data_IF_392089154838
#
_entry.id   IF_392089154838
#
_cell.length_a   1.000
_cell.length_b   1.000
_cell.length_c   1.000
_cell.angle_alpha   90.00
_cell.angle_beta   90.00
_cell.angle_gamma   90.00
#
_symmetry.space_group_name_H-M   'P 1'
#
loop_
_entity.id
_entity.type
_entity.pdbx_description
1 polymer ?
#
# COMPACT_ATOMS: atom_id res chain seq x y z
N UNK A 1 -7.92 24.28 20.46
CA UNK A 1 -7.43 24.76 19.21
C UNK A 1 -6.01 25.42 19.35
N UNK A 2 -4.96 24.68 18.83
CA UNK A 2 -3.63 24.90 18.49
C UNK A 2 -3.35 24.39 17.12
N UNK A 3 -3.25 25.25 15.87
CA UNK A 3 -2.86 25.20 14.83
C UNK A 3 -1.31 24.79 14.96
N UNK A 4 -1.06 23.63 14.57
CA UNK A 4 1.29 23.76 14.23
C UNK A 4 0.60 24.21 13.08
N UNK A 5 1.25 24.93 12.70
CA UNK A 5 1.63 25.11 11.20
C UNK A 5 3.53 25.24 10.78
N UNK A 6 3.24 23.38 9.85
CA UNK A 6 4.50 22.80 9.31
C UNK A 6 5.53 23.95 8.50
N UNK A 7 6.25 24.09 8.77
CA UNK A 7 7.34 24.96 8.06
C UNK A 7 7.88 24.33 7.10
N UNK A 8 7.74 24.81 5.83
CA UNK A 8 8.49 23.96 4.77
C UNK A 8 9.26 24.54 4.64
N UNK A 9 10.64 24.14 4.89
CA UNK A 9 12.18 24.28 5.01
C UNK A 9 12.53 23.95 3.52
N UNK A 10 12.30 25.04 2.87
CA UNK A 10 13.00 24.78 1.06
C UNK A 10 14.91 25.01 1.51
N UNK A 11 15.34 24.05 1.15
CA UNK A 11 16.78 23.91 1.03
C UNK A 11 17.17 24.64 -0.36
N UNK A 12 17.45 25.98 -0.06
CA UNK A 12 18.34 26.23 -0.93
C UNK A 12 20.04 26.08 -0.73
N UNK A 13 20.64 25.41 -1.99
CA UNK A 13 21.80 24.91 -2.21
C UNK A 13 22.49 25.89 -2.59
N UNK A 14 22.76 27.27 -2.02
CA UNK A 14 23.51 28.20 -2.26
C UNK A 14 25.07 27.70 -2.92
N UNK A 15 25.17 27.76 -4.30
CA UNK A 15 26.43 27.69 -4.74
C UNK A 15 27.82 28.90 -4.51
N UNK A 16 28.62 28.48 -4.33
CA UNK A 16 29.73 29.84 -3.66
C UNK A 16 29.99 30.41 -5.04
N UNK A 17 29.74 31.86 -5.03
CA UNK A 17 30.25 32.97 -6.10
C UNK A 17 31.56 32.90 -6.08
N UNK A 18 32.28 32.39 -7.56
CA UNK A 18 33.60 32.53 -7.96
C UNK A 18 33.77 34.25 -8.44
N UNK A 19 34.32 34.66 -7.66
CA UNK A 19 35.21 35.62 -7.66
C UNK A 19 35.92 35.74 -9.34
N UNK A 20 35.40 36.60 -10.33
CA UNK A 20 35.98 36.76 -11.86
C UNK A 20 36.95 37.93 -11.92
N UNK A 21 37.44 38.51 -12.48
CA UNK A 21 38.72 39.25 -12.10
C UNK A 21 37.78 40.20 -13.91
N UNK A 22 38.16 41.38 -14.41
CA UNK A 22 37.17 41.93 -15.21
C UNK A 22 38.51 42.10 -16.20
N UNK A 23 38.08 41.70 -17.41
CA UNK A 23 38.98 41.48 -18.78
C UNK A 23 37.63 41.19 -20.28
N UNK A 24 37.33 42.31 -20.47
CA UNK A 24 37.18 42.56 -22.00
C UNK A 24 35.79 42.26 -22.68
N UNK A 25 35.18 42.68 -23.05
CA UNK A 25 33.72 42.99 -23.87
C UNK A 25 33.71 41.42 -24.93
N UNK A 26 32.79 40.44 -24.70
CA UNK A 26 32.28 39.50 -25.53
C UNK A 26 30.61 39.15 -25.32
N UNK A 27 29.55 40.14 -25.81
CA UNK A 27 28.50 39.29 -25.42
C UNK A 27 28.33 38.27 -26.09
N UNK A 28 28.30 37.13 -25.36
CA UNK A 28 27.79 35.96 -25.89
C UNK A 28 26.18 35.45 -24.85
N UNK A 29 25.40 35.97 -25.16
CA UNK A 29 24.36 35.49 -24.90
C UNK A 29 24.24 34.15 -24.92
N UNK A 30 24.75 33.18 -23.66
CA UNK A 30 24.91 32.27 -23.70
C UNK A 30 22.96 32.01 -22.92
N UNK A 31 22.46 31.39 -23.66
CA UNK A 31 20.96 30.57 -23.60
C UNK A 31 21.20 29.69 -22.16
N UNK A 32 20.93 29.85 -21.08
CA UNK A 32 21.04 29.12 -20.36
C UNK A 32 19.60 28.20 -20.25
N UNK A 33 19.85 26.77 -20.70
CA UNK A 33 19.00 26.07 -20.90
C UNK A 33 18.85 25.46 -19.47
N UNK A 34 17.51 25.93 -19.45
CA UNK A 34 17.03 25.31 -17.48
C UNK A 34 17.25 23.93 -17.76
N UNK A 35 18.10 23.19 -17.57
CA UNK A 35 17.32 21.60 -17.19
C UNK A 35 16.56 21.41 -16.54
N UNK A 36 15.55 20.89 -17.33
CA UNK A 36 14.09 20.39 -17.02
C UNK A 36 14.67 19.61 -15.92
N UNK A 37 14.09 19.48 -14.45
CA UNK A 37 13.82 18.76 -13.33
C UNK A 37 13.66 17.61 -13.81
N UNK A 38 13.58 16.53 -13.74
CA UNK A 38 13.05 15.23 -14.19
C UNK A 38 11.27 15.28 -13.53
N UNK A 39 10.37 15.69 -13.36
CA UNK A 39 9.04 15.23 -13.05
C UNK A 39 8.82 13.64 -12.64
N UNK A 40 9.44 13.02 -11.18
CA UNK A 40 9.08 12.09 -10.94
C UNK A 40 7.69 11.46 -10.86
N UNK A 41 7.18 10.81 -11.97
CA UNK A 41 5.68 10.91 -12.18
C UNK A 41 5.91 9.22 -11.17
N UNK A 42 4.57 9.84 -10.38
CA UNK A 42 4.30 8.93 -9.13
C UNK A 42 3.23 8.22 -10.20
N UNK A 43 3.31 6.53 -9.66
CA UNK A 43 2.72 5.43 -10.29
C UNK A 43 1.09 5.85 -9.53
N UNK A 44 0.26 6.05 -10.87
CA UNK A 44 -1.19 6.28 -10.71
C UNK A 44 -1.03 5.15 -9.87
N UNK A 45 -2.28 5.08 -8.41
CA UNK A 45 -3.04 3.97 -8.07
C UNK A 45 -3.88 3.07 -9.20
N UNK A 46 -4.18 2.09 -8.96
CA UNK A 46 -5.19 0.93 -9.83
C UNK A 46 -5.24 -0.39 -9.20
N UNK A 47 -6.34 -0.60 -9.58
CA UNK A 47 -6.74 -2.22 -9.21
C UNK A 47 -5.48 -3.31 -9.25
N UNK A 48 -5.18 -4.16 -8.44
CA UNK A 48 -4.15 -4.92 -8.76
C UNK A 48 -2.75 -4.09 -8.42
N UNK A 49 -2.85 -2.99 -7.58
CA UNK A 49 -1.43 -2.30 -7.20
C UNK A 49 -1.15 -2.71 -5.37
N UNK A 50 -0.58 -2.96 -4.85
CA UNK A 50 0.31 -2.16 -3.43
C UNK A 50 0.31 -0.91 -3.34
N UNK A 51 -0.43 -0.31 -1.77
CA UNK A 51 -0.28 0.83 -1.18
C UNK A 51 0.73 0.20 -0.29
N UNK A 52 1.75 0.94 0.22
CA UNK A 52 2.83 0.82 1.11
C UNK A 52 3.14 1.85 1.98
N UNK A 53 2.11 1.80 2.96
CA UNK A 53 2.43 3.30 4.13
C UNK A 53 3.89 3.33 3.96
N UNK A 54 4.09 4.79 4.12
CA UNK A 54 5.60 5.21 4.13
C UNK A 54 5.77 5.64 5.71
N UNK A 55 6.62 5.54 6.13
CA UNK A 55 7.43 5.28 7.41
C UNK A 55 6.78 6.40 8.53
N UNK A 56 6.34 7.43 7.68
CA UNK A 56 5.89 8.99 8.51
C UNK A 56 4.42 8.59 8.58
N UNK A 57 3.71 7.44 8.21
CA UNK A 57 2.25 7.50 8.22
C UNK A 57 1.61 7.13 9.73
N UNK A 58 1.30 8.41 10.31
CA UNK A 58 0.85 8.30 11.83
C UNK A 58 -0.76 7.94 12.06
N UNK A 59 -1.09 7.67 11.21
CA UNK A 59 -2.35 7.04 11.81
C UNK A 59 -2.25 5.42 11.57
N UNK A 60 -2.56 4.95 12.80
CA UNK A 60 -2.73 3.96 13.97
C UNK A 60 -2.95 2.87 13.34
N UNK A 61 -4.06 3.30 12.70
CA UNK A 61 -4.71 1.73 11.30
C UNK A 61 -4.32 1.47 10.36
N UNK A 62 -2.94 2.20 10.28
CA UNK A 62 -2.29 2.08 8.63
C UNK A 62 -0.60 2.44 9.09
N UNK A 63 -0.60 2.23 10.08
CA UNK A 63 1.33 2.42 9.99
C UNK A 63 1.76 0.94 9.68
N UNK A 64 2.62 1.36 9.22
CA UNK A 64 3.39 -0.30 8.54
C UNK A 64 2.61 -1.14 7.87
N UNK A 65 1.54 -0.83 7.43
CA UNK A 65 0.94 -1.90 6.43
C UNK A 65 1.06 -1.80 5.13
N UNK A 66 1.04 -2.55 4.27
CA UNK A 66 0.70 -3.15 2.71
C UNK A 66 -1.09 -3.31 2.28
N UNK A 67 -1.70 -2.42 1.52
CA UNK A 67 -2.89 -2.65 1.42
C UNK A 67 -2.87 -2.98 -0.19
N UNK A 68 -3.30 -3.61 -0.53
CA UNK A 68 -3.96 -4.44 -1.92
C UNK A 68 -5.03 -3.49 -2.45
N UNK A 69 -5.00 -2.98 -3.42
CA UNK A 69 -6.22 -2.42 -3.94
C UNK A 69 -6.47 -3.44 -5.00
N UNK A 70 -8.49 -3.22 -4.42
CA UNK A 70 -9.30 -4.01 -5.16
C UNK A 70 -10.21 -3.29 -5.95
N UNK A 71 -10.52 -2.29 -5.66
CA UNK A 71 -11.17 -1.26 -6.97
C UNK A 71 -10.49 0.30 -6.36
N UNK A 72 -10.57 1.01 -7.95
CA UNK A 72 -10.25 2.28 -7.39
C UNK A 72 -10.93 2.54 -9.59
N UNK A 73 -11.70 4.11 -8.71
CA UNK A 73 -12.41 4.92 -9.81
C UNK A 73 -13.08 6.33 -9.58
N UNK A 74 -13.78 6.79 -9.96
CA UNK A 74 -14.51 8.01 -9.85
C UNK A 74 -14.84 8.44 -8.28
N UNK A 75 -16.18 7.33 -7.76
CA UNK A 75 -16.61 7.01 -7.08
C UNK A 75 -15.54 6.37 -5.78
N UNK A 76 -14.20 6.67 -5.63
CA UNK A 76 -13.78 6.22 -4.68
C UNK A 76 -12.34 4.89 -5.01
N UNK A 77 -12.14 5.03 -4.01
CA UNK A 77 -10.83 3.34 -3.83
C UNK A 77 -11.58 2.43 -2.41
N UNK A 78 -11.32 0.83 -2.65
CA UNK A 78 -11.44 0.20 -1.72
C UNK A 78 -10.18 -0.61 -1.91
N UNK A 79 -9.51 -1.08 -0.42
CA UNK A 79 -8.46 -1.85 -0.68
C UNK A 79 -8.45 -2.86 0.61
N UNK A 80 -7.33 -3.83 0.42
CA UNK A 80 -7.52 -4.90 1.90
C UNK A 80 -6.05 -4.93 2.64
N UNK A 81 -5.63 -4.52 3.76
CA UNK A 81 -4.36 -4.59 4.67
C UNK A 81 -4.38 -6.40 4.65
N UNK A 82 -2.95 -6.64 4.06
CA UNK A 82 -2.74 -7.69 3.58
C UNK A 82 -1.81 -8.26 4.74
N UNK A 83 -1.43 -7.31 5.53
CA UNK A 83 -0.09 -8.35 6.10
C UNK A 83 -0.32 -7.90 7.47
N UNK A 84 -1.59 -8.17 7.78
CA UNK A 84 -2.17 -8.26 9.52
C UNK A 84 -2.84 -9.06 9.94
N UNK A 85 -2.28 -10.01 9.65
CA UNK A 85 -3.28 -11.41 10.47
C UNK A 85 -3.69 -11.46 11.41
N UNK A 86 -5.02 -11.89 11.78
CA UNK A 86 -5.11 -11.92 13.03
C UNK A 86 -4.80 -13.33 14.16
N UNK A 87 -5.58 -13.61 14.81
CA UNK A 87 -5.54 -14.48 16.02
C UNK A 87 -6.85 -15.73 15.66
N UNK A 88 -8.05 -14.64 14.86
CA UNK A 88 -9.21 -15.61 15.03
C UNK A 88 -8.97 -16.37 13.49
N UNK A 89 -10.00 -17.52 14.14
CA UNK A 89 -9.94 -18.31 12.61
C UNK A 89 -10.84 -18.35 12.26
N UNK A 90 -11.53 -18.60 11.38
CA UNK A 90 -11.87 -18.36 10.30
C UNK A 90 -13.76 -19.07 10.76
N UNK A 91 -13.65 -20.22 11.36
CA UNK A 91 -14.76 -20.98 12.27
C UNK A 91 -14.92 -20.35 13.57
N UNK A 92 -14.10 -19.59 13.98
CA UNK A 92 -14.71 -18.85 15.34
C UNK A 92 -15.45 -17.24 14.68
N UNK A 93 -15.33 -17.07 13.46
CA UNK A 93 -15.74 -15.74 13.04
C UNK A 93 -16.91 -15.98 12.47
N UNK A 94 -17.07 -16.65 11.51
CA UNK A 94 -18.77 -17.17 10.84
C UNK A 94 -19.16 -18.35 11.43
N UNK A 95 -20.17 -18.07 11.72
CA UNK A 95 -21.60 -18.87 11.96
C UNK A 95 -21.53 -19.99 10.72
N UNK A 96 -22.19 -21.08 11.05
CA UNK A 96 -22.08 -22.74 10.27
C UNK A 96 -21.00 -23.03 9.18
N UNK A 97 -19.71 -22.70 9.63
CA UNK A 97 -18.50 -22.56 8.99
C UNK A 97 -17.76 -23.73 10.01
N UNK A 98 -17.93 -25.54 9.64
CA UNK A 98 -17.11 -26.72 9.93
C UNK A 98 -15.66 -26.22 10.75
N UNK A 99 -15.76 -26.41 11.74
CA UNK A 99 -14.23 -26.32 12.50
C UNK A 99 -13.02 -27.24 11.23
N UNK A 100 -13.04 -28.10 11.15
CA UNK A 100 -12.25 -28.99 10.41
C UNK A 100 -12.11 -27.93 9.18
N UNK A 101 -12.90 -27.15 8.73
CA UNK A 101 -12.33 -26.38 7.34
C UNK A 101 -12.42 -25.31 7.61
N UNK A 102 -12.66 -24.90 8.76
CA UNK A 102 -12.29 -23.12 9.05
C UNK A 102 -10.98 -22.97 10.04
N UNK A 103 -10.58 -23.86 10.51
CA UNK A 103 -9.11 -24.04 11.19
C UNK A 103 -7.84 -23.49 10.66
N UNK A 104 -8.15 -24.32 9.10
CA UNK A 104 -6.76 -24.13 8.44
C UNK A 104 -6.73 -22.62 7.88
N UNK A 105 -7.52 -21.92 8.36
CA UNK A 105 -7.40 -20.18 7.80
C UNK A 105 -7.46 -19.56 9.42
N UNK A 106 -6.90 -18.11 9.07
CA UNK A 106 -6.75 -16.93 9.70
C UNK A 106 -7.43 -16.09 9.05
N UNK A 107 -7.96 -15.22 9.65
CA UNK A 107 -8.83 -14.18 9.12
C UNK A 107 -7.87 -12.78 9.52
N UNK A 108 -7.32 -12.04 8.06
CA UNK A 108 -6.70 -11.20 8.30
C UNK A 108 -7.51 -9.62 8.62
N UNK A 109 -7.06 -8.56 9.22
CA UNK A 109 -7.91 -7.43 9.35
C UNK A 109 -7.27 -6.75 8.38
N UNK A 110 -8.63 -6.69 7.73
CA UNK A 110 -8.62 -5.95 6.21
C UNK A 110 -8.54 -4.14 6.40
N UNK A 111 -8.73 -3.90 7.64
CA UNK A 111 -8.72 -2.27 7.65
C UNK A 111 -10.27 -1.88 8.43
N UNK A 112 -10.15 -0.85 8.48
CA UNK A 112 -11.24 0.05 9.72
C UNK A 112 -12.76 -0.07 9.10
N UNK A 113 -12.95 -0.10 7.87
CA UNK A 113 -14.32 -0.06 7.27
C UNK A 113 -15.31 -1.18 7.67
N UNK A 114 -16.25 -1.31 8.02
CA UNK A 114 -17.33 -2.36 7.83
C UNK A 114 -16.61 -3.47 8.23
N UNK A 115 -16.46 -3.82 9.67
CA UNK A 115 -15.77 -4.54 10.35
C UNK A 115 -16.92 -6.45 10.43
N UNK A 116 -17.85 -6.39 9.96
CA UNK A 116 -18.96 -7.46 9.72
C UNK A 116 -18.72 -8.26 8.45
N UNK A 117 -18.62 -7.26 7.17
CA UNK A 117 -18.06 -7.99 6.27
C UNK A 117 -16.89 -8.93 5.93
N UNK A 118 -17.51 -10.05 5.84
CA UNK A 118 -15.98 -10.60 5.59
C UNK A 118 -15.70 -10.54 4.14
N UNK A 119 -14.37 -10.54 3.38
CA UNK A 119 -14.20 -10.80 2.12
C UNK A 119 -12.97 -11.73 2.27
N UNK A 120 -13.01 -12.25 1.09
CA UNK A 120 -11.97 -13.32 0.76
C UNK A 120 -11.06 -12.85 -0.32
N UNK A 121 -10.04 -12.90 -0.99
CA UNK A 121 -8.88 -13.17 -1.85
C UNK A 121 -8.93 -14.54 -2.05
N UNK A 122 -8.65 -14.38 -3.63
CA UNK A 122 -8.29 -16.29 -3.64
C UNK A 122 -7.57 -16.30 -5.22
N UNK A 123 -6.86 -17.17 -5.49
CA UNK A 123 -5.82 -17.66 -6.96
C UNK A 123 -7.11 -18.49 -7.62
N UNK A 124 -6.74 -18.65 -8.89
CA UNK A 124 -7.22 -19.75 -9.85
C UNK A 124 -8.77 -20.11 -9.88
N UNK A 125 -9.20 -19.01 -9.46
CA UNK A 125 -10.92 -19.89 -9.90
C UNK A 125 -11.58 -19.53 -11.25
N UNK A 126 -12.05 -20.41 -11.09
CA UNK A 126 -12.99 -20.79 -12.79
C UNK A 126 -14.13 -19.75 -12.85
N UNK A 127 -14.65 -19.75 -13.95
CA UNK A 127 -15.77 -18.70 -14.59
C UNK A 127 -16.60 -18.88 -13.53
N UNK A 128 -17.11 -17.79 -12.00
CA UNK A 128 -17.79 -17.54 -11.68
C UNK A 128 -18.83 -15.97 -11.24
N UNK A 129 -19.95 -15.96 -11.65
CA UNK A 129 -20.13 -14.51 -11.72
C UNK A 129 -20.49 -13.54 -10.38
N UNK A 130 -19.87 -14.81 -9.31
CA UNK A 130 -20.19 -14.06 -8.15
C UNK A 130 -18.87 -13.50 -7.30
N UNK A 131 -17.42 -13.84 -8.47
CA UNK A 131 -16.15 -13.63 -8.13
C UNK A 131 -16.05 -12.71 -9.17
N UNK A 132 -15.31 -11.57 -8.69
CA UNK A 132 -14.30 -10.46 -9.15
C UNK A 132 -13.38 -10.52 -9.76
N UNK A 133 -12.39 -10.73 -10.71
CA UNK A 133 -11.00 -10.19 -11.35
C UNK A 133 -10.38 -9.18 -10.75
N UNK A 134 -9.22 -9.22 -10.02
CA UNK A 134 -8.59 -7.68 -9.28
C UNK A 134 -7.64 -7.27 -10.56
N UNK A 135 -6.83 -8.25 -10.59
CA UNK A 135 -5.46 -8.65 -11.72
C UNK A 135 -5.19 -9.50 -11.68
N UNK A 136 -4.22 -10.07 -12.97
CA UNK A 136 -3.28 -11.45 -12.68
C UNK A 136 -4.53 -12.42 -12.52
N UNK A 137 -3.80 -13.15 -11.31
CA UNK A 137 -4.90 -14.30 -11.46
C UNK A 137 -5.30 -13.88 -9.86
N UNK A 138 -5.50 -13.03 -9.22
CA UNK A 138 -6.02 -12.44 -8.11
C UNK A 138 -7.46 -12.22 -8.29
N UNK A 139 -8.56 -12.93 -7.37
CA UNK A 139 -9.75 -12.10 -7.61
C UNK A 139 -10.53 -11.84 -5.49
N UNK A 140 -11.88 -11.50 -6.08
CA UNK A 140 -12.09 -10.93 -4.58
C UNK A 140 -13.78 -11.49 -4.62
N UNK A 141 -14.18 -11.76 -3.79
CA UNK A 141 -15.74 -11.87 -3.44
C UNK A 141 -15.69 -11.57 -1.86
N UNK A 142 -17.27 -11.28 -1.55
CA UNK A 142 -17.79 -11.17 -0.24
C UNK A 142 -19.34 -12.23 -0.46
N UNK A 143 -19.30 -12.80 -1.54
CA UNK A 143 -20.54 -14.07 -1.28
C UNK A 143 -20.45 -14.78 -0.46
N UNK A 144 -21.29 -15.69 0.55
CA UNK A 144 -21.56 -16.68 1.32
C UNK A 144 -21.51 -17.81 0.58
N UNK A 145 -21.72 -18.08 -0.91
CA UNK A 145 -22.02 -19.09 -1.81
C UNK A 145 -20.59 -19.21 -2.40
N UNK A 146 -20.12 -18.27 -2.24
CA UNK A 146 -18.58 -18.31 -2.47
C UNK A 146 -17.54 -19.12 -1.71
N UNK A 147 -17.64 -18.70 -0.29
CA UNK A 147 -17.03 -18.90 0.95
C UNK A 147 -17.11 -20.47 0.84
N UNK A 148 -18.74 -20.99 0.77
CA UNK A 148 -19.52 -22.57 1.14
C UNK A 148 -18.70 -23.56 -0.19
N UNK A 149 -18.34 -23.04 -1.23
CA UNK A 149 -17.72 -23.51 -2.24
C UNK A 149 -16.42 -24.03 -2.13
N UNK A 150 -15.63 -22.80 -1.65
CA UNK A 150 -13.95 -22.87 -1.46
C UNK A 150 -13.88 -23.75 -0.26
N UNK A 151 -14.62 -23.62 0.93
CA UNK A 151 -14.38 -24.55 2.01
C UNK A 151 -14.70 -25.48 1.24
N UNK A 152 -15.37 -26.41 0.89
CA UNK A 152 -15.95 -27.98 -0.04
C UNK A 152 -14.85 -28.34 -0.68
N UNK A 153 -14.25 -27.06 -1.66
CA UNK A 153 -13.15 -27.33 -1.93
C UNK A 153 -11.51 -27.40 -1.60
N UNK A 154 -11.49 -27.18 -0.18
CA UNK A 154 -10.41 -27.60 0.72
C UNK A 154 -9.50 -26.63 0.14
N UNK A 155 -10.29 -25.29 -0.67
CA UNK A 155 -8.62 -24.76 -0.95
C UNK A 155 -7.48 -24.04 0.19
N UNK A 156 -6.47 -24.29 -0.38
CA UNK A 156 -5.20 -24.01 0.98
C UNK A 156 -4.81 -22.55 1.09
N UNK A 157 -4.31 -22.44 1.84
CA UNK A 157 -4.44 -20.80 2.37
C UNK A 157 -3.07 -19.95 1.59
N UNK A 158 -2.44 -20.70 1.06
CA UNK A 158 -1.77 -20.14 -0.49
C UNK A 158 -2.37 -19.39 -1.44
N UNK A 159 -3.59 -20.29 -1.74
CA UNK A 159 -4.62 -19.52 -2.09
C UNK A 159 -5.71 -19.23 -2.43
N UNK A 160 -6.17 -18.92 -1.14
CA UNK A 160 -7.46 -18.74 -0.38
C UNK A 160 -6.90 -17.39 0.91
N UNK A 161 -7.84 -16.26 1.17
CA UNK A 161 -7.17 -15.80 2.48
C UNK A 161 -8.59 -14.91 2.55
N UNK A 162 -8.98 -14.81 4.11
CA UNK A 162 -10.30 -14.11 4.71
C UNK A 162 -9.64 -12.68 5.46
N UNK A 163 -10.89 -11.60 5.24
CA UNK A 163 -10.48 -10.49 5.82
C UNK A 163 -11.27 -9.63 5.98
N UNK A 164 -11.31 -9.60 8.03
CA UNK A 164 -12.63 -8.54 7.91
C UNK A 164 -12.12 -7.21 7.96
N UNK A 165 -13.44 -6.50 7.39
CA UNK A 165 -13.41 -4.87 7.05
C UNK A 165 -12.62 -4.57 5.88
N UNK A 166 -12.51 -3.33 5.43
CA UNK A 166 -11.93 -2.91 4.55
C UNK A 166 -10.65 -1.52 4.62
N UNK A 167 -10.06 -1.09 3.78
CA UNK A 167 -9.78 0.41 3.78
C UNK A 167 -10.53 1.13 2.45
N UNK A 168 -11.38 2.34 2.54
CA UNK A 168 -11.79 3.32 2.06
C UNK A 168 -11.58 4.13 1.88
N UNK A 169 -11.56 4.75 0.81
CA UNK A 169 -11.40 6.23 0.27
C UNK A 169 -12.20 6.88 -0.84
N UNK A 170 -12.82 8.16 -0.59
CA UNK A 170 -13.85 8.42 -1.38
C UNK A 170 -13.17 9.25 -2.61
N UNK A 171 -13.61 9.72 -3.93
CA UNK A 171 -13.39 10.18 -4.54
C UNK A 171 -12.34 10.96 -4.54
N UNK A 172 -11.01 10.99 -5.06
CA UNK A 172 -9.74 11.84 -5.11
C UNK A 172 -9.48 11.69 -3.33
N UNK A 173 -9.76 11.50 -2.16
CA UNK A 173 -9.28 11.15 -1.07
C UNK A 173 -7.62 10.39 -1.72
N UNK A 174 -7.74 8.91 -2.02
CA UNK A 174 -6.36 8.03 -1.99
C UNK A 174 -5.35 9.37 -2.93
N UNK A 175 -5.19 9.55 -4.28
CA UNK A 175 -4.40 10.48 -4.82
C UNK A 175 -4.12 11.91 -4.01
N UNK A 176 -4.70 12.42 -3.08
CA UNK A 176 -4.04 13.69 -2.08
C UNK A 176 -3.37 12.82 -0.86
N UNK A 177 -3.26 11.56 -0.68
CA UNK A 177 -2.86 10.71 0.41
C UNK A 177 -1.22 10.91 -0.03
N UNK A 178 -1.45 10.14 -1.60
CA UNK A 178 -0.39 9.73 -2.44
C UNK A 178 0.51 11.30 -2.48
N UNK A 179 0.21 12.11 -3.01
CA UNK A 179 0.82 13.71 -3.37
C UNK A 179 1.48 13.65 -1.33
N UNK A 180 0.28 13.55 -0.92
CA UNK A 180 1.33 14.38 0.40
C UNK A 180 2.43 13.19 1.08
N UNK A 181 2.50 12.36 0.00
CA UNK A 181 3.68 11.10 0.79
C UNK A 181 3.04 10.20 1.99
N UNK A 182 2.08 10.03 1.95
CA UNK A 182 1.54 8.73 3.26
C UNK A 182 1.08 7.42 2.61
N UNK A 183 1.38 7.55 0.83
CA UNK A 183 1.59 6.04 0.45
C UNK A 183 2.72 6.16 -0.71
N UNK A 184 3.27 4.68 -0.82
CA UNK A 184 3.93 4.51 -2.01
C UNK A 184 3.34 3.63 -2.84
N UNK A 185 3.20 3.77 -4.10
CA UNK A 185 2.68 2.52 -5.03
C UNK A 185 3.29 2.13 -5.92
N UNK A 186 3.08 -0.10 -5.33
CA UNK A 186 4.09 -0.21 -5.78
C UNK A 186 3.15 -1.61 -6.55
N UNK A 187 3.95 -2.45 -7.45
CA UNK A 187 3.67 -3.32 -8.30
C UNK A 187 3.45 -4.82 -7.25
N UNK A 188 1.90 -5.21 -7.54
CA UNK A 188 1.85 -6.32 -6.49
C UNK A 188 2.23 -7.97 -6.80
N UNK A 189 2.95 -8.31 -6.34
CA UNK A 189 3.04 -9.77 -6.60
C UNK A 189 2.22 -10.63 -6.03
N UNK A 190 0.93 -11.14 -6.53
CA UNK A 190 0.55 -11.94 -6.12
C UNK A 190 0.98 -13.46 -4.83
N UNK A 191 1.93 -13.76 -5.15
CA UNK A 191 2.92 -14.52 -4.84
C UNK A 191 2.72 -13.94 -3.03
N UNK A 192 2.88 -12.49 -2.68
CA UNK A 192 3.44 -11.90 -1.54
C UNK A 192 2.26 -11.87 -0.89
N UNK A 193 0.84 -11.65 -1.32
CA UNK A 193 -0.83 -11.80 -0.95
C UNK A 193 -0.68 -12.92 -0.52
N UNK A 194 -0.47 -14.10 -0.80
CA UNK A 194 -0.54 -15.41 -0.42
C UNK A 194 0.40 -16.06 0.52
N UNK A 195 1.21 -14.81 1.01
CA UNK A 195 2.88 -15.48 2.08
C UNK A 195 2.74 -15.79 3.05
N UNK A 196 3.10 -16.74 3.77
CA UNK A 196 3.15 -17.47 4.99
C UNK A 196 3.70 -17.00 6.00
N UNK A 197 4.76 -15.50 5.99
CA UNK A 197 5.29 -14.44 5.96
C UNK A 197 4.43 -13.02 6.02
N UNK A 198 3.30 -12.87 6.28
CA UNK A 198 2.79 -11.31 5.72
C UNK A 198 3.44 -10.54 6.36
N UNK A 199 3.80 -10.43 7.58
CA UNK A 199 3.78 -9.56 8.91
C UNK A 199 5.35 -9.01 7.77
N UNK A 200 6.17 -9.54 7.13
CA UNK A 200 7.64 -9.05 7.22
C UNK A 200 7.23 -7.98 5.95
N UNK A 201 6.06 -7.64 5.19
CA UNK A 201 5.83 -7.78 3.52
C UNK A 201 6.35 -6.03 3.68
N UNK A 202 5.49 -5.67 4.78
CA UNK A 202 5.72 -3.71 4.37
C UNK A 202 7.15 -3.57 4.89
N UNK A 203 8.39 -4.54 5.49
CA UNK A 203 9.54 -4.28 6.05
C UNK A 203 10.09 -4.15 4.46
N UNK A 204 10.11 -5.27 4.05
CA UNK A 204 10.61 -6.12 2.26
C UNK A 204 10.07 -4.96 1.78
N UNK A 205 8.88 -3.90 1.32
CA UNK A 205 8.43 -3.52 0.74
C UNK A 205 9.34 -1.60 1.09
N UNK A 206 9.15 -1.21 2.27
CA UNK A 206 9.41 -0.26 2.55
C UNK A 206 11.21 0.05 2.20
N UNK A 207 12.27 -1.02 2.65
CA UNK A 207 13.26 -0.62 2.43
C UNK A 207 13.67 -0.77 0.85
N UNK A 208 12.71 -1.08 -0.51
CA UNK A 208 13.27 -1.17 -1.88
C UNK A 208 12.55 0.57 -2.01
N UNK A 209 11.46 1.04 -1.20
CA UNK A 209 11.15 2.00 -1.60
C UNK A 209 11.33 3.54 -1.50
N UNK A 210 12.01 3.48 0.04
CA UNK A 210 12.50 4.58 0.80
C UNK A 210 13.71 4.17 1.59
N UNK A 211 14.80 3.67 0.82
CA UNK A 211 16.35 3.71 1.19
C UNK A 211 17.05 4.59 2.08
N UNK A 212 15.99 5.80 2.08
CA UNK A 212 16.59 6.57 2.95
C UNK A 212 16.53 6.58 4.57
N UNK A 213 15.45 6.16 4.48
CA UNK A 213 15.41 6.03 6.01
C UNK A 213 16.30 5.48 6.95
N UNK A 214 16.85 4.35 6.37
CA UNK A 214 18.32 3.68 7.38
C UNK A 214 19.22 4.83 7.11
N UNK A 215 19.44 5.91 6.68
CA UNK A 215 20.59 6.71 6.82
C UNK A 215 20.17 7.55 8.15
N UNK A 216 19.02 7.87 8.10
CA UNK A 216 18.48 9.10 9.09
C UNK A 216 19.02 8.22 10.80
N UNK A 217 18.61 6.78 10.56
CA UNK A 217 18.94 6.43 11.92
C UNK A 217 20.43 6.40 12.70
N UNK A 218 21.11 6.01 11.35
CA UNK A 218 22.93 5.95 11.56
C UNK A 218 23.33 7.34 12.05
N UNK A 219 23.33 8.87 11.59
CA UNK A 219 23.47 9.79 12.00
C UNK A 219 22.95 10.13 13.12
N UNK A 220 22.03 9.90 13.93
CA UNK A 220 21.18 10.06 15.28
C UNK A 220 22.17 8.90 16.02
N UNK A 221 22.47 7.93 15.64
CA UNK A 221 23.61 7.00 16.33
C UNK A 221 25.08 7.47 16.59
N UNK A 222 25.37 7.99 15.66
CA UNK A 222 27.04 8.16 15.71
C UNK A 222 26.68 10.21 15.88
N UNK A 223 26.11 10.57 17.04
CA UNK A 223 25.96 11.63 17.67
C UNK A 223 25.75 12.05 18.91
N UNK A 224 25.85 10.91 19.40
CA UNK A 224 25.79 10.82 21.14
C UNK A 224 26.64 10.33 21.77
#
# INVERSE_FOLDING_TARGET
MQRIRRLIIMVFVLLPAGIASAGDAGLVQGKMQQAAVPVVQLPAPAPGLFLVASRNLADPHFSRTVIYLVAHGDDGSLGLVVNRPSNIRLADAVSDVEHEAGDAHAIYYGGPVKYSILTMLMRSVKDNPLVHLVADDVYFSHDRRVLDRLLAERKPADALRFYMGHAGWVAGQLQREIEHGDWYVADADPAAIFSSRPESLWTRLIEKLDPGGLYVELEVMSSS
#
